data_IF_140880875462
#
_entry.id   IF_140880875462
#
_cell.length_a   1.000
_cell.length_b   1.000
_cell.length_c   1.000
_cell.angle_alpha   90.00
_cell.angle_beta   90.00
_cell.angle_gamma   90.00
#
_symmetry.space_group_name_H-M   'P 1'
#
loop_
_entity.id
_entity.type
_entity.pdbx_description
1 polymer ?
#
# COMPACT_ATOMS: atom_id res chain seq x y z
N UNK A 1 -9.16 6.14 15.83
CA UNK A 1 -8.19 6.57 14.77
C UNK A 1 -7.75 4.84 14.61
N UNK A 2 -8.79 4.25 13.49
CA UNK A 2 -8.04 2.73 13.45
C UNK A 2 -7.03 2.96 11.88
N UNK A 3 -6.00 2.11 12.42
CA UNK A 3 -4.53 2.41 11.33
C UNK A 3 -4.82 0.84 10.84
N UNK A 4 -5.03 1.31 9.13
CA UNK A 4 -5.04 0.04 8.11
C UNK A 4 -3.44 0.35 7.40
N UNK A 5 -3.03 -1.05 7.17
CA UNK A 5 -2.23 -0.74 6.06
C UNK A 5 -2.49 -0.92 4.50
N UNK A 6 -2.04 -0.24 3.68
CA UNK A 6 -2.26 -0.63 2.13
C UNK A 6 -0.49 -1.18 1.74
N UNK A 7 -0.50 -2.04 1.59
CA UNK A 7 0.52 -2.40 0.38
C UNK A 7 0.05 -2.37 -1.12
N UNK A 8 0.85 -1.36 -1.77
CA UNK A 8 0.54 -1.46 -3.24
C UNK A 8 1.95 -2.32 -3.73
N UNK A 9 1.56 -3.20 -5.28
CA UNK A 9 2.67 -4.10 -5.22
C UNK A 9 2.96 -4.21 -6.99
N UNK A 10 3.60 -4.70 -7.40
CA UNK A 10 4.07 -4.26 -8.98
C UNK A 10 3.22 -5.43 -10.30
N UNK A 11 1.92 -5.27 -9.61
CA UNK A 11 0.92 -6.14 -10.91
C UNK A 11 0.22 -5.14 -11.32
N UNK A 12 -0.74 -5.62 -12.44
CA UNK A 12 -1.38 -4.34 -13.27
C UNK A 12 -2.99 -4.69 -12.42
N UNK A 13 -3.33 -3.14 -12.54
CA UNK A 13 -3.92 -2.60 -11.86
C UNK A 13 -3.82 -1.89 -10.64
N UNK A 14 -2.28 -0.66 -10.71
CA UNK A 14 -2.03 -0.04 -9.86
C UNK A 14 -3.20 1.08 -9.05
N UNK A 15 -4.23 1.43 -10.14
CA UNK A 15 -5.48 2.35 -10.33
C UNK A 15 -5.72 1.85 -9.01
N UNK A 16 -6.57 0.41 -8.65
CA UNK A 16 -7.01 0.07 -7.55
C UNK A 16 -6.90 0.36 -6.29
N UNK A 17 -5.09 0.13 -5.98
CA UNK A 17 -5.04 0.81 -4.90
C UNK A 17 -4.77 2.63 -4.47
N UNK A 18 -4.43 3.39 -5.43
CA UNK A 18 -4.82 4.39 -5.81
C UNK A 18 -5.97 4.87 -5.59
N UNK A 19 -7.56 4.67 -5.86
CA UNK A 19 -8.82 4.62 -5.97
C UNK A 19 -8.97 4.15 -4.16
N UNK A 20 -8.01 3.30 -3.65
CA UNK A 20 -8.80 2.82 -2.35
C UNK A 20 -8.37 3.92 -1.06
N UNK A 21 -6.71 4.36 -1.19
CA UNK A 21 -6.55 5.29 -0.94
C UNK A 21 -7.14 7.13 -0.59
N UNK A 22 -7.78 6.96 -2.08
CA UNK A 22 -8.34 8.67 -2.26
C UNK A 22 -9.86 8.43 -1.55
N UNK A 23 -10.61 7.18 -1.25
CA UNK A 23 -11.75 6.97 -0.38
C UNK A 23 -11.56 6.66 1.07
N UNK A 24 -10.15 6.24 1.49
CA UNK A 24 -9.71 5.99 2.51
C UNK A 24 -9.87 7.23 3.24
N UNK A 25 -9.01 8.26 2.66
CA UNK A 25 -8.71 9.86 2.75
C UNK A 25 -9.97 10.24 3.24
N UNK A 26 -11.20 10.07 2.62
CA UNK A 26 -12.45 10.44 3.78
C UNK A 26 -12.92 10.17 4.49
N UNK A 27 -12.28 9.14 5.08
CA UNK A 27 -12.62 8.49 6.14
C UNK A 27 -11.59 8.85 7.51
N UNK A 28 -12.10 10.10 8.44
CA UNK A 28 -11.58 10.64 9.60
C UNK A 28 -11.12 9.56 10.35
N UNK A 29 -11.81 8.31 10.48
CA UNK A 29 -11.12 7.65 11.57
C UNK A 29 -10.21 6.59 11.09
N UNK A 30 -9.69 7.04 9.65
CA UNK A 30 -8.77 5.67 9.62
C UNK A 30 -7.66 6.36 9.39
N UNK A 31 -6.47 5.49 9.79
CA UNK A 31 -5.02 6.23 9.57
C UNK A 31 -4.64 5.12 8.64
N UNK A 32 -4.11 5.79 7.60
CA UNK A 32 -3.47 4.74 6.28
C UNK A 32 -2.05 4.79 6.38
N UNK A 33 -1.27 3.87 6.22
CA UNK A 33 -0.63 3.36 6.29
C UNK A 33 0.28 2.71 4.65
N UNK A 34 0.45 3.46 4.11
CA UNK A 34 1.22 2.60 2.63
C UNK A 34 2.57 2.79 2.38
N UNK A 35 2.27 1.66 1.62
CA UNK A 35 4.17 0.66 1.42
C UNK A 35 3.62 0.94 -0.09
N UNK A 36 4.66 1.00 -0.84
CA UNK A 36 4.88 0.51 -2.54
C UNK A 36 6.37 -0.51 -2.37
N UNK A 37 6.23 -1.34 -3.21
CA UNK A 37 6.87 -2.12 -3.98
C UNK A 37 8.18 -1.01 -4.95
N UNK A 38 9.22 -1.15 -4.97
CA UNK A 38 10.22 -0.47 -6.85
C UNK A 38 9.40 -1.22 -8.10
N UNK A 39 8.79 -2.40 -7.98
CA UNK A 39 7.81 -2.45 -8.90
C UNK A 39 6.89 -1.76 -9.13
N UNK A 40 5.89 -1.78 -7.62
CA UNK A 40 4.81 -0.88 -7.64
C UNK A 40 5.09 0.52 -8.61
N UNK A 41 6.03 1.08 -8.03
CA UNK A 41 6.53 2.60 -8.84
C UNK A 41 6.23 2.61 -10.18
N UNK A 42 6.56 1.11 -10.71
CA UNK A 42 7.17 1.17 -11.91
C UNK A 42 5.83 0.62 -12.98
N UNK A 43 4.64 0.08 -12.09
CA UNK A 43 3.59 -0.32 -13.17
C UNK A 43 2.67 1.07 -12.46
N UNK A 44 2.71 2.02 -11.32
CA UNK A 44 2.15 3.11 -11.39
C UNK A 44 2.47 3.77 -12.32
N UNK A 45 4.06 4.22 -12.95
CA UNK A 45 3.66 5.14 -13.91
C UNK A 45 3.58 4.61 -15.52
N UNK A 46 3.64 3.03 -15.66
CA UNK A 46 3.24 2.44 -16.49
C UNK A 46 1.88 2.44 -17.14
N UNK A 47 0.92 2.46 -16.46
CA UNK A 47 -0.21 2.65 -15.91
C UNK A 47 -1.37 3.30 -16.26
N UNK A 48 -0.81 4.28 -15.14
CA UNK A 48 -1.95 5.78 -14.53
C UNK A 48 -1.06 7.23 -14.74
N UNK A 49 -1.91 7.92 -14.64
CA UNK A 49 -0.62 9.17 -15.15
C UNK A 49 -0.62 9.75 -14.07
N UNK A 50 -0.56 9.05 -12.62
CA UNK A 50 -0.72 9.91 -11.34
C UNK A 50 1.39 9.33 -10.95
N UNK A 51 1.75 10.58 -10.84
CA UNK A 51 3.18 10.44 -10.03
C UNK A 51 3.23 9.95 -8.75
N UNK A 52 4.36 8.53 -8.12
CA UNK A 52 4.57 8.85 -7.07
C UNK A 52 4.82 9.68 -5.80
N UNK A 53 4.45 10.92 -5.94
CA UNK A 53 4.68 11.84 -4.76
C UNK A 53 2.62 12.10 -4.89
N UNK A 54 2.06 11.93 -5.82
CA UNK A 54 0.45 12.52 -5.84
C UNK A 54 -0.15 11.42 -4.95
N UNK A 55 0.42 9.41 -5.02
CA UNK A 55 0.25 8.77 -5.01
C UNK A 55 0.53 8.29 -2.49
N UNK A 56 1.60 9.05 -3.04
CA UNK A 56 2.63 9.35 -2.11
C UNK A 56 1.42 10.52 -0.65
N UNK A 57 1.09 11.49 -1.16
CA UNK A 57 0.12 12.35 -0.62
C UNK A 57 -1.46 12.33 -0.23
N UNK A 58 -1.73 11.01 -0.98
CA UNK A 58 -3.02 10.08 -0.58
C UNK A 58 -2.99 9.65 0.74
N UNK A 59 -1.95 9.26 1.57
CA UNK A 59 -1.73 8.25 2.83
C UNK A 59 -1.34 9.16 3.90
N UNK A 60 -1.79 9.01 4.88
CA UNK A 60 -0.82 9.77 6.15
C UNK A 60 0.37 9.56 6.75
N UNK A 61 0.74 7.73 6.29
CA UNK A 61 2.19 7.41 6.71
C UNK A 61 2.87 6.85 5.34
N UNK A 62 3.87 6.89 5.02
CA UNK A 62 4.25 6.42 4.11
C UNK A 62 5.74 5.43 4.66
N UNK A 63 5.65 4.35 4.46
CA UNK A 63 6.49 3.11 5.05
C UNK A 63 7.53 2.90 3.41
N UNK A 64 8.93 2.80 3.58
CA UNK A 64 9.84 2.16 2.81
C UNK A 64 9.18 0.55 2.40
N UNK A 65 9.45 -0.19 1.22
CA UNK A 65 9.31 -1.44 1.14
C UNK A 65 10.80 -1.93 1.68
N UNK A 66 11.57 -1.46 1.79
CA UNK A 66 12.34 -2.28 2.64
C UNK A 66 13.11 -1.96 4.02
N UNK A 67 11.84 -1.35 4.53
CA UNK A 67 12.03 -0.76 5.57
C UNK A 67 11.58 -2.16 6.64
N UNK A 68 12.07 -3.05 6.62
CA UNK A 68 11.77 -4.31 7.89
C UNK A 68 11.72 -3.67 9.59
N UNK A 69 12.46 -2.66 9.64
CA UNK A 69 12.30 -2.04 10.88
C UNK A 69 10.62 -1.03 10.89
N UNK A 70 10.07 -0.64 10.05
CA UNK A 70 9.02 -0.10 10.09
C UNK A 70 7.90 -0.74 11.28
N UNK A 71 7.19 -0.03 11.53
CA UNK A 71 6.42 0.23 13.12
C UNK A 71 5.41 -1.34 13.50
N UNK A 72 4.84 -1.84 12.06
CA UNK A 72 3.89 -2.40 11.45
C UNK A 72 4.49 -3.73 11.66
N UNK A 73 5.71 -3.60 11.96
CA UNK A 73 6.77 -5.54 12.41
C UNK A 73 6.76 -6.09 13.87
N UNK A 74 5.72 -4.79 14.63
CA UNK A 74 6.42 -4.78 15.89
C UNK A 74 4.34 -5.33 16.44
N UNK A 75 5.10 -6.33 16.90
CA UNK A 75 3.17 -7.38 17.54
C UNK A 75 2.52 -5.97 18.78
N UNK A 76 3.25 -4.68 19.03
CA UNK A 76 2.21 -4.25 19.62
C UNK A 76 1.60 -2.99 18.74
N UNK A 77 1.76 -2.55 17.66
CA UNK A 77 1.45 -1.94 16.70
C UNK A 77 -0.18 -2.25 16.39
N UNK A 78 -1.30 -2.02 17.21
CA UNK A 78 -2.90 -2.20 17.05
C UNK A 78 -3.03 -1.96 15.27
N UNK A 79 -3.02 -2.81 13.96
CA UNK A 79 -3.86 -2.19 12.94
C UNK A 79 -5.12 -3.03 12.92
N UNK A 80 -5.75 -2.25 12.43
CA UNK A 80 -7.14 -2.97 12.05
C UNK A 80 -6.91 -3.80 10.74
N UNK A 81 -6.15 -3.66 10.21
CA UNK A 81 -5.97 -4.94 9.47
C UNK A 81 -4.94 -4.49 8.19
N UNK A 82 -4.55 -5.16 6.84
CA UNK A 82 -3.82 -5.11 5.92
C UNK A 82 -4.36 -5.42 4.57
N UNK A 83 -3.96 -4.63 4.20
CA UNK A 83 -4.82 -4.55 2.80
C UNK A 83 -3.80 -4.82 1.29
N UNK A 84 -3.41 -5.74 0.28
CA UNK A 84 -2.55 -5.75 -0.73
C UNK A 84 -3.24 -5.76 -1.86
N UNK A 85 -2.58 -4.28 -3.05
CA UNK A 85 -3.77 -4.58 -4.30
C UNK A 85 -2.81 -3.48 -4.97
N UNK A 86 -3.05 -3.59 -6.51
CA UNK A 86 -3.08 -4.97 -6.76
C UNK A 86 -1.67 -6.17 -6.03
N UNK A 87 -2.39 -7.35 -5.93
CA UNK A 87 -1.55 -8.31 -5.55
C UNK A 87 -0.88 -9.29 -6.38
N UNK A 88 0.15 -9.50 -7.23
CA UNK A 88 0.87 -9.57 -8.43
C UNK A 88 0.53 -11.48 -8.26
N UNK A 89 0.41 -12.26 -9.42
CA UNK A 89 0.44 -13.77 -9.14
C UNK A 89 1.75 -14.53 -8.48
N UNK A 90 2.68 -13.27 -8.38
CA UNK A 90 3.92 -14.12 -7.94
C UNK A 90 3.86 -13.20 -6.15
N UNK A 91 3.15 -12.81 -5.81
CA UNK A 91 2.96 -12.67 -3.94
C UNK A 91 2.49 -14.00 -3.69
N UNK A 92 1.26 -14.58 -4.29
CA UNK A 92 0.10 -16.11 -4.36
C UNK A 92 1.21 -17.38 -4.28
N UNK A 93 2.19 -17.12 -4.31
CA UNK A 93 3.02 -18.20 -5.12
C UNK A 93 3.72 -18.33 -3.93
N UNK A 94 4.23 -17.42 -3.36
CA UNK A 94 4.95 -17.62 -1.83
C UNK A 94 4.04 -18.37 -0.91
N UNK A 95 2.96 -18.62 -1.26
CA UNK A 95 2.78 -19.87 -0.07
C UNK A 95 1.94 -20.97 -0.33
N UNK A 96 2.98 -22.26 -1.23
CA UNK A 96 2.23 -23.34 -0.87
C UNK A 96 3.38 -24.01 -0.74
N UNK A 97 3.37 -24.28 0.45
CA UNK A 97 3.29 -26.20 1.19
C UNK A 97 2.59 -26.84 0.52
#
# INVERSE_FOLDING_TARGET
MKRLIIGISGASGAIYGVRLLQVLREVSDVETHLILSQAARQTLALETDFSLREVQALADVVHDARDIAASISSGSFKTAGMVILPCSMKTLSRHRS
#
